data_IF_454308581713
#
_entry.id   IF_454308581713
#
_cell.length_a   1.000
_cell.length_b   1.000
_cell.length_c   1.000
_cell.angle_alpha   90.00
_cell.angle_beta   90.00
_cell.angle_gamma   90.00
#
_symmetry.space_group_name_H-M   'P 1'
#
loop_
_entity.id
_entity.type
_entity.pdbx_description
1 polymer ?
#
# COMPACT_ATOMS: atom_id res chain seq x y z
N UNK A 1 -7.98 -5.16 -27.00
CA UNK A 1 -7.82 -4.53 -25.24
C UNK A 1 -8.84 -5.19 -24.51
N UNK A 2 -8.34 -5.44 -23.31
CA UNK A 2 -9.20 -5.70 -22.64
C UNK A 2 -9.63 -5.26 -21.55
N UNK A 3 -10.65 -4.37 -21.57
CA UNK A 3 -11.08 -2.84 -20.40
C UNK A 3 -11.39 -3.69 -19.27
N UNK A 4 -10.71 -3.17 -18.21
CA UNK A 4 -10.82 -3.38 -16.95
C UNK A 4 -11.36 -2.59 -16.55
N UNK A 5 -12.91 -2.80 -15.49
CA UNK A 5 -13.82 -1.66 -14.73
C UNK A 5 -12.66 -1.20 -13.63
N UNK A 6 -12.95 0.24 -13.23
CA UNK A 6 -12.28 0.92 -12.49
C UNK A 6 -11.72 0.16 -11.61
N UNK A 7 -12.67 -0.59 -10.55
CA UNK A 7 -12.62 -1.64 -10.26
C UNK A 7 -11.12 -3.07 -9.79
N UNK A 8 -11.31 -3.20 -10.62
CA UNK A 8 -9.97 -4.51 -11.76
C UNK A 8 -8.86 -3.87 -11.77
N UNK A 9 -8.33 -2.34 -11.59
CA UNK A 9 -7.31 -1.64 -12.05
C UNK A 9 -7.00 -1.03 -10.67
N UNK A 10 -6.95 -1.90 -9.81
CA UNK A 10 -6.57 -1.79 -8.31
C UNK A 10 -5.48 -1.85 -7.49
N UNK A 11 -4.50 -2.65 -7.02
CA UNK A 11 -3.67 -2.60 -6.95
C UNK A 11 -2.45 -3.40 -8.07
N UNK A 12 -2.97 -4.07 -8.96
CA UNK A 12 -2.52 -4.67 -9.51
C UNK A 12 -1.56 -3.99 -10.86
N UNK A 13 -2.00 -2.58 -10.91
CA UNK A 13 -1.44 -1.74 -11.83
C UNK A 13 -0.45 -1.16 -11.04
N UNK A 14 -0.33 -0.96 -9.84
CA UNK A 14 0.25 -0.19 -8.73
C UNK A 14 1.43 -0.61 -8.30
N UNK A 15 2.72 -0.64 -8.53
CA UNK A 15 3.59 -1.27 -7.50
C UNK A 15 4.17 -1.29 -6.44
N UNK A 16 2.92 -1.63 -5.39
CA UNK A 16 2.67 -1.29 -3.86
C UNK A 16 2.74 -2.97 -3.22
N UNK A 17 3.20 -2.84 -2.08
CA UNK A 17 3.74 -3.59 -1.31
C UNK A 17 2.57 -3.87 -0.48
N UNK A 18 1.37 -4.32 0.36
CA UNK A 18 0.39 -4.70 1.34
C UNK A 18 0.92 -4.67 2.48
N UNK A 19 1.00 -4.28 3.72
CA UNK A 19 1.64 -4.99 5.24
C UNK A 19 0.71 -4.84 5.97
N UNK A 20 0.38 -6.14 6.15
CA UNK A 20 -0.58 -5.39 7.46
C UNK A 20 -0.13 -6.01 8.72
N UNK A 21 -0.94 -5.33 9.99
CA UNK A 21 -0.57 -5.46 11.28
C UNK A 21 -1.13 -5.73 12.00
N UNK A 22 -1.62 -6.84 12.57
CA UNK A 22 -2.82 -6.70 13.46
C UNK A 22 -2.75 -7.34 14.99
N UNK A 23 -3.07 -7.04 15.84
CA UNK A 23 -2.88 -7.38 17.58
C UNK A 23 -1.87 -6.82 17.93
N UNK A 24 -1.65 -6.80 19.03
CA UNK A 24 -0.97 -5.97 20.23
C UNK A 24 0.03 -7.25 20.59
N UNK A 25 1.00 -6.41 20.71
CA UNK A 25 2.19 -7.14 21.30
C UNK A 25 2.07 -7.89 22.94
N UNK A 26 2.27 -9.26 23.17
CA UNK A 26 2.99 -9.44 22.21
C UNK A 26 2.54 -10.80 21.07
N UNK A 27 1.10 -10.77 20.91
CA UNK A 27 0.79 -11.14 19.85
C UNK A 27 0.19 -10.93 18.82
N UNK A 28 0.73 -10.15 18.44
CA UNK A 28 0.81 -9.10 16.74
C UNK A 28 1.18 -10.40 15.73
N UNK A 29 0.59 -10.25 14.77
CA UNK A 29 0.56 -10.52 13.47
C UNK A 29 1.00 -9.58 12.59
N UNK A 30 2.51 -10.41 11.62
CA UNK A 30 2.44 -9.31 10.38
C UNK A 30 2.51 -10.00 9.30
N UNK A 31 1.67 -9.41 8.07
CA UNK A 31 1.51 -10.56 6.66
C UNK A 31 2.19 -9.72 5.49
N UNK A 32 2.14 -10.23 4.42
CA UNK A 32 2.61 -9.82 3.17
C UNK A 32 1.77 -11.02 2.24
N UNK A 33 0.32 -10.50 1.81
CA UNK A 33 -0.50 -11.23 1.04
C UNK A 33 -0.35 -12.56 1.80
N UNK A 34 -0.19 -14.13 1.20
CA UNK A 34 -0.55 -14.80 1.75
C UNK A 34 0.60 -15.39 2.87
N UNK A 35 1.76 -14.91 3.38
CA UNK A 35 3.23 -15.20 3.86
C UNK A 35 2.84 -14.09 4.99
N UNK A 36 2.72 -14.81 6.45
CA UNK A 36 2.64 -14.58 7.49
C UNK A 36 4.23 -13.66 8.30
N UNK A 37 4.85 -12.92 8.34
CA UNK A 37 6.17 -12.53 9.15
C UNK A 37 6.18 -13.06 10.60
N UNK A 38 7.18 -13.13 10.82
CA UNK A 38 7.58 -13.40 12.47
C UNK A 38 6.92 -12.67 13.57
N UNK A 39 6.76 -12.73 14.35
CA UNK A 39 6.18 -11.79 15.22
C UNK A 39 7.04 -10.69 15.79
N UNK A 40 8.83 -11.02 16.07
CA UNK A 40 9.83 -9.87 15.83
C UNK A 40 9.67 -9.35 14.83
N UNK A 41 9.74 -9.07 13.70
CA UNK A 41 9.38 -8.89 12.50
C UNK A 41 8.49 -7.80 12.11
N UNK A 42 6.99 -8.51 12.78
CA UNK A 42 6.13 -7.73 12.70
C UNK A 42 6.18 -6.11 13.66
N UNK A 43 6.89 -6.65 15.16
CA UNK A 43 7.45 -5.55 15.87
C UNK A 43 8.17 -4.51 15.65
N UNK A 44 9.27 -4.73 15.06
CA UNK A 44 9.95 -4.36 14.34
C UNK A 44 9.32 -3.09 13.31
N UNK A 45 8.92 -3.94 12.38
CA UNK A 45 7.98 -2.66 11.22
C UNK A 45 7.05 -1.56 12.05
N UNK A 46 6.18 -2.28 13.38
CA UNK A 46 5.45 -1.07 14.07
C UNK A 46 6.59 -0.12 14.78
N UNK A 47 7.53 -0.27 15.36
CA UNK A 47 8.55 0.47 15.90
C UNK A 47 9.29 1.29 14.74
N UNK A 48 9.84 0.94 13.89
CA UNK A 48 10.28 1.75 12.88
C UNK A 48 9.36 2.76 12.25
N UNK A 49 7.94 2.20 11.57
CA UNK A 49 7.24 2.84 11.24
C UNK A 49 6.31 3.83 12.29
N UNK A 50 6.48 3.92 13.83
CA UNK A 50 5.95 4.92 14.68
C UNK A 50 4.40 4.08 14.61
N UNK A 51 3.89 3.09 14.22
CA UNK A 51 2.48 2.20 13.95
C UNK A 51 2.11 1.95 15.70
N UNK A 52 1.06 2.78 16.35
CA UNK A 52 0.46 2.69 16.92
C UNK A 52 -0.32 1.08 17.52
N UNK A 53 -0.09 0.77 18.78
CA UNK A 53 -0.45 -0.92 18.75
C UNK A 53 -2.06 -1.02 19.12
N UNK A 54 -2.64 0.28 19.54
CA UNK A 54 -3.66 -0.05 20.12
C UNK A 54 -4.91 0.78 19.24
N UNK A 55 -4.34 1.63 18.28
CA UNK A 55 -5.23 1.98 17.22
C UNK A 55 -5.17 1.77 15.81
N UNK A 56 -6.12 2.36 14.80
CA UNK A 56 -5.60 1.98 13.77
C UNK A 56 -4.72 3.08 12.84
N UNK A 57 -3.73 2.40 12.03
CA UNK A 57 -3.03 3.66 11.81
C UNK A 57 -2.73 2.64 10.01
N UNK A 58 -2.83 3.33 8.96
CA UNK A 58 -2.23 2.90 7.71
C UNK A 58 -0.97 4.24 7.56
N UNK A 59 0.11 3.83 7.16
CA UNK A 59 1.00 4.28 6.64
C UNK A 59 1.77 4.55 4.96
N UNK A 60 1.64 4.96 4.51
CA UNK A 60 2.30 5.16 2.91
C UNK A 60 3.14 5.57 3.03
N UNK A 61 4.22 4.78 2.30
CA UNK A 61 5.55 4.81 2.01
C UNK A 61 6.18 4.65 0.40
N UNK A 62 6.91 5.22 0.30
CA UNK A 62 7.08 5.68 -1.08
C UNK A 62 8.36 4.33 -1.17
N UNK A 63 9.00 3.83 -2.64
CA UNK A 63 9.84 2.98 -2.98
C UNK A 63 11.60 3.56 -2.45
N UNK A 64 11.53 4.70 -1.95
CA UNK A 64 12.67 5.37 -1.51
C UNK A 64 13.06 4.50 0.58
N UNK A 65 11.49 4.68 0.89
CA UNK A 65 10.91 4.74 1.75
C UNK A 65 10.87 5.70 3.46
N UNK A 66 10.59 6.64 2.26
CA UNK A 66 10.07 7.97 2.70
C UNK A 66 8.52 7.79 3.15
N UNK A 67 7.95 8.00 4.38
CA UNK A 67 6.99 8.36 4.86
C UNK A 67 6.47 9.55 4.40
N UNK A 68 5.53 9.32 3.52
CA UNK A 68 3.97 10.55 2.63
C UNK A 68 2.99 10.67 3.60
N UNK A 69 2.49 9.79 4.17
CA UNK A 69 1.27 10.02 4.52
C UNK A 69 0.99 9.04 5.48
N UNK A 70 -0.32 9.39 6.29
CA UNK A 70 -0.65 8.94 7.53
C UNK A 70 -1.68 8.86 7.77
N UNK A 71 -2.74 7.84 7.80
CA UNK A 71 -4.37 8.03 8.03
C UNK A 71 -4.80 7.03 9.51
N UNK A 72 -5.81 8.01 10.08
CA UNK A 72 -5.35 7.53 11.64
C UNK A 72 -6.98 6.50 11.53
N UNK A 73 -8.00 6.21 10.27
CA UNK A 73 -8.72 5.47 10.15
C UNK A 73 -8.76 5.19 8.68
N UNK A 74 -9.20 4.19 8.30
CA UNK A 74 -9.62 3.39 7.14
C UNK A 74 -10.15 4.31 5.35
N UNK A 75 -9.41 4.42 4.89
CA UNK A 75 -9.61 5.45 3.72
C UNK A 75 -10.19 4.33 2.76
N UNK A 76 -10.65 4.65 1.59
CA UNK A 76 -11.37 4.20 0.29
C UNK A 76 -10.32 3.78 -0.62
N UNK A 77 -9.77 2.50 -1.63
CA UNK A 77 -9.44 2.64 -2.27
C UNK A 77 -9.10 3.23 -3.54
N UNK A 78 -10.47 4.01 -3.73
CA UNK A 78 -9.95 5.37 -4.85
C UNK A 78 -9.40 6.46 -4.26
N UNK A 79 -9.75 7.10 -3.16
CA UNK A 79 -8.71 7.95 -2.19
C UNK A 79 -7.50 7.58 -2.02
N UNK A 80 -6.85 6.19 -1.70
CA UNK A 80 -5.31 5.52 -1.70
C UNK A 80 -5.18 5.40 -3.31
N UNK A 81 -5.45 5.20 -3.93
CA UNK A 81 -5.12 5.15 -5.60
C UNK A 81 -4.82 6.55 -6.03
N UNK A 82 -5.73 7.64 -6.18
CA UNK A 82 -5.75 9.05 -6.00
C UNK A 82 -3.88 10.05 -5.35
N UNK A 83 -4.07 9.27 -4.47
CA UNK A 83 -3.06 9.51 -3.43
C UNK A 83 -1.68 9.22 -3.96
N UNK A 84 -1.63 7.90 -4.37
CA UNK A 84 -0.43 7.27 -5.10
C UNK A 84 0.00 7.88 -6.78
N UNK A 85 -1.33 7.84 -7.33
CA UNK A 85 -0.72 8.55 -8.53
C UNK A 85 -0.46 9.50 -8.48
N UNK A 86 -0.31 10.23 -7.60
CA UNK A 86 0.02 11.99 -7.82
C UNK A 86 1.81 11.36 -7.56
N UNK A 87 2.58 10.43 -6.94
CA UNK A 87 3.80 10.77 -6.57
C UNK A 87 4.89 10.23 -7.91
N UNK A 88 6.15 10.76 -8.06
CA UNK A 88 6.62 10.90 -9.11
C UNK A 88 7.01 10.12 -9.72
N UNK A 89 7.65 8.96 -9.09
CA UNK A 89 7.63 7.38 -9.77
C UNK A 89 6.75 6.57 -10.15
N UNK A 90 5.25 7.07 -9.57
CA UNK A 90 4.16 6.64 -10.00
C UNK A 90 3.86 6.89 -11.84
N UNK A 91 4.13 8.09 -11.79
CA UNK A 91 3.83 8.95 -12.95
C UNK A 91 4.47 8.02 -13.74
N UNK A 92 5.94 8.24 -13.84
CA UNK A 92 6.59 7.15 -14.65
C UNK A 92 6.34 6.15 -15.07
N UNK A 93 5.66 5.03 -14.05
CA UNK A 93 5.41 4.23 -14.36
C UNK A 93 3.76 4.10 -15.05
N UNK A 94 2.85 5.18 -14.87
CA UNK A 94 1.63 4.91 -15.86
C UNK A 94 2.23 5.48 -17.36
N UNK A 95 3.28 6.19 -17.36
CA UNK A 95 4.08 6.08 -18.64
C UNK A 95 4.22 5.32 -19.90
N UNK A 96 5.09 4.16 -18.82
CA UNK A 96 5.32 3.07 -19.63
C UNK A 96 4.03 1.83 -19.45
N UNK A 97 3.25 1.98 -18.60
CA UNK A 97 1.85 1.17 -19.02
C UNK A 97 1.01 1.59 -19.78
N UNK A 98 0.57 3.02 -20.07
CA UNK A 98 0.28 3.40 -21.43
C UNK A 98 0.60 2.82 -22.95
N UNK A 99 2.28 2.67 -22.99
CA UNK A 99 2.99 2.01 -24.08
C UNK A 99 3.17 0.81 -24.23
N UNK A 100 2.62 0.08 -22.90
CA UNK A 100 2.60 -1.28 -22.70
C UNK A 100 1.08 -1.38 -23.53
N UNK A 101 0.19 -0.44 -23.35
CA UNK A 101 -1.47 -0.84 -23.64
C UNK A 101 -1.94 -1.23 -22.73
N UNK A 102 -1.44 -0.99 -21.36
CA UNK A 102 -1.87 -0.98 -20.10
C UNK A 102 -2.73 -0.05 -19.79
N UNK A 103 -4.05 0.45 -20.04
CA UNK A 103 -4.78 1.58 -19.61
C UNK A 103 -5.80 1.46 -18.56
N UNK A 104 -6.19 2.37 -17.44
CA UNK A 104 -7.40 2.04 -17.02
C UNK A 104 -8.11 3.37 -17.27
N UNK A 105 -9.40 2.94 -18.20
CA UNK A 105 -10.43 4.23 -18.22
C UNK A 105 -11.29 4.03 -16.33
N UNK A 106 -11.42 5.39 -16.19
CA UNK A 106 -12.02 6.01 -14.80
C UNK A 106 -13.70 5.68 -15.73
#
# INVERSE_FOLDING_TARGET
MTNLQPAQCGLDLRHVTVIEVVGTYPAQIGRIRHRLLTPGLALQLRLLLRIPQRSFQMVLIDKQGMDKQRYPFPITAAELFTTIDTFPLRKDEMVLQQEAGQSCHS
#
